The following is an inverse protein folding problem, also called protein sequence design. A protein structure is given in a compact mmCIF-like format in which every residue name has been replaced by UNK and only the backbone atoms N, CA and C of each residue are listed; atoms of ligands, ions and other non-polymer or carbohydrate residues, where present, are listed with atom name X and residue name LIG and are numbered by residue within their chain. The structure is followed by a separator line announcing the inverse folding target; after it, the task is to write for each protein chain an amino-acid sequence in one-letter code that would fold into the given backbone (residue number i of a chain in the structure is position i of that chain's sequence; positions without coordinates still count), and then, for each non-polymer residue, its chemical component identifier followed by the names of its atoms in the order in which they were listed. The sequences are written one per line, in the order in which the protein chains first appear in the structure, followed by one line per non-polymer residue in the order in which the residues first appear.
data_IF_476709276059
#
_entry.id   IF_476709276059
#
_cell.length_a   1.000
_cell.length_b   1.000
_cell.length_c   1.000
_cell.angle_alpha   90.00
_cell.angle_beta   90.00
_cell.angle_gamma   90.00
#
_symmetry.space_group_name_H-M   'P 1'
#
loop_
_entity.id
_entity.type
_entity.pdbx_description
1 polymer ?
#
# COMPACT_ATOMS: atom_id res chain seq x y z
N UNK A 1 9.51 -9.16 -67.21
CA UNK A 1 9.07 -10.89 -67.88
C UNK A 1 7.99 -11.53 -66.69
N UNK A 2 6.46 -10.70 -66.39
CA UNK A 2 5.87 -12.10 -66.87
C UNK A 2 5.50 -12.42 -65.28
N UNK A 3 4.81 -11.75 -64.43
CA UNK A 3 3.06 -12.10 -64.80
C UNK A 3 2.49 -13.69 -64.13
N UNK A 4 1.49 -13.44 -62.87
CA UNK A 4 0.08 -14.32 -62.96
C UNK A 4 0.31 -14.48 -61.49
N UNK A 5 -1.14 -13.21 -61.21
CA UNK A 5 -2.20 -13.84 -61.05
C UNK A 5 -3.11 -14.74 -60.47
N UNK A 6 -3.77 -15.07 -59.73
CA UNK A 6 -4.73 -15.78 -59.51
C UNK A 6 -4.55 -16.29 -57.94
N UNK A 7 -5.99 -16.23 -57.12
CA UNK A 7 -7.19 -15.88 -57.31
C UNK A 7 -7.99 -16.49 -56.29
N UNK A 8 -8.68 -15.59 -55.78
CA UNK A 8 -9.80 -15.70 -54.78
C UNK A 8 -10.03 -16.86 -53.46
N UNK A 9 -11.11 -16.56 -52.77
CA UNK A 9 -11.48 -17.23 -51.53
C UNK A 9 -11.90 -16.61 -49.97
N UNK A 10 -13.07 -15.38 -50.53
CA UNK A 10 -13.40 -14.98 -49.31
C UNK A 10 -14.00 -16.13 -48.80
N UNK A 11 -14.29 -15.83 -47.29
CA UNK A 11 -14.93 -16.54 -46.38
C UNK A 11 -15.07 -15.82 -44.58
N UNK A 12 -16.02 -15.38 -44.87
CA UNK A 12 -16.49 -14.22 -43.34
C UNK A 12 -16.11 -15.42 -42.35
N UNK A 13 -15.63 -15.71 -41.47
CA UNK A 13 -15.57 -16.00 -40.25
C UNK A 13 -16.31 -14.86 -39.11
N UNK A 14 -17.55 -14.50 -38.45
CA UNK A 14 -18.02 -14.52 -37.48
C UNK A 14 -17.72 -15.41 -36.17
N UNK A 15 -16.05 -14.57 -35.66
CA UNK A 15 -15.94 -15.10 -34.29
C UNK A 15 -16.27 -14.17 -33.01
N UNK A 16 -17.19 -14.61 -32.74
CA UNK A 16 -18.15 -13.95 -31.57
C UNK A 16 -17.11 -13.32 -30.09
N UNK A 17 -17.31 -12.72 -29.63
CA UNK A 17 -17.25 -12.07 -28.22
C UNK A 17 -16.36 -13.18 -27.31
N UNK A 18 -15.23 -12.98 -26.98
CA UNK A 18 -14.83 -13.62 -25.60
C UNK A 18 -15.31 -12.38 -24.98
N UNK A 19 -16.10 -12.06 -24.42
CA UNK A 19 -16.95 -11.21 -23.53
C UNK A 19 -15.35 -11.77 -21.88
N UNK A 20 -14.74 -10.34 -21.45
CA UNK A 20 -14.98 -10.06 -20.33
C UNK A 20 -14.62 -11.19 -18.83
N UNK A 21 -13.72 -11.83 -18.97
CA UNK A 21 -13.85 -12.80 -17.55
C UNK A 21 -12.88 -12.49 -16.66
N UNK A 22 -12.49 -11.50 -16.26
CA UNK A 22 -11.41 -10.87 -15.59
C UNK A 22 -12.13 -10.42 -14.55
N UNK A 23 -13.32 -10.13 -14.28
CA UNK A 23 -13.81 -9.05 -13.04
C UNK A 23 -14.76 -10.35 -12.20
N UNK A 24 -14.63 -11.34 -12.25
CA UNK A 24 -15.47 -12.49 -11.81
C UNK A 24 -15.68 -13.00 -10.35
N UNK A 25 -14.40 -13.20 -10.14
CA UNK A 25 -14.17 -14.15 -8.55
C UNK A 25 -14.83 -12.96 -7.45
N UNK A 26 -13.96 -11.63 -7.61
CA UNK A 26 -14.41 -10.64 -6.60
C UNK A 26 -15.95 -9.95 -6.32
N UNK A 27 -16.17 -10.29 -7.33
CA UNK A 27 -17.76 -9.67 -7.49
C UNK A 27 -18.39 -11.21 -7.25
N UNK A 28 -18.00 -12.46 -7.29
CA UNK A 28 -19.00 -13.87 -7.15
C UNK A 28 -18.85 -13.76 -5.80
N UNK A 29 -17.59 -13.57 -4.74
CA UNK A 29 -17.61 -13.39 -3.35
C UNK A 29 -18.87 -12.80 -3.11
N UNK A 30 -18.86 -11.30 -3.48
CA UNK A 30 -19.24 -10.25 -2.90
C UNK A 30 -20.49 -10.72 -2.59
N UNK A 31 -21.21 -11.17 -4.04
CA UNK A 31 -22.21 -11.83 -4.39
C UNK A 31 -22.99 -12.86 -3.37
N UNK A 32 -22.06 -14.18 -3.33
CA UNK A 32 -22.02 -14.42 -2.47
C UNK A 32 -22.61 -14.35 -1.05
N UNK A 33 -21.56 -13.50 -0.07
CA UNK A 33 -21.34 -12.86 1.32
C UNK A 33 -22.80 -11.79 1.17
N UNK A 34 -23.21 -11.38 0.12
CA UNK A 34 -25.01 -10.47 0.16
C UNK A 34 -25.92 -11.47 0.18
N UNK A 35 -25.57 -12.89 -0.29
CA UNK A 35 -26.68 -13.60 -0.15
C UNK A 35 -26.61 -14.25 1.43
N UNK A 36 -25.68 -13.99 1.65
CA UNK A 36 -25.03 -15.21 3.17
C UNK A 36 -25.55 -14.49 4.19
N UNK A 37 -25.56 -13.52 4.02
CA UNK A 37 -25.76 -12.13 5.67
C UNK A 37 -27.18 -11.60 4.99
N UNK A 38 -27.84 -11.45 4.24
CA UNK A 38 -29.00 -10.96 4.07
C UNK A 38 -29.93 -10.71 4.95
N UNK A 39 -30.28 -11.96 5.69
CA UNK A 39 -30.98 -11.83 6.80
C UNK A 39 -30.12 -11.42 8.27
N UNK A 40 -28.95 -11.28 8.52
CA UNK A 40 -28.51 -10.62 9.16
C UNK A 40 -28.10 -8.73 9.10
N UNK A 41 -28.84 -8.18 8.06
CA UNK A 41 -28.34 -6.64 7.52
C UNK A 41 -29.52 -6.25 7.95
N UNK A 42 -29.85 -5.02 8.53
CA UNK A 42 -30.63 -3.74 8.27
C UNK A 42 -31.21 -3.49 7.14
N UNK A 43 -32.37 -2.67 7.35
CA UNK A 43 -32.93 -1.63 6.19
C UNK A 43 -32.14 -1.07 5.14
N UNK A 44 -31.01 -0.25 5.58
CA UNK A 44 -30.51 0.58 5.50
C UNK A 44 -28.99 0.04 4.97
N UNK A 45 -28.51 -1.31 5.50
CA UNK A 45 -27.75 -2.04 5.40
C UNK A 45 -27.67 -2.89 3.75
N UNK A 46 -28.99 -3.32 3.75
CA UNK A 46 -29.46 -3.98 2.41
C UNK A 46 -29.45 -3.27 1.46
N UNK A 47 -29.90 -1.63 1.43
CA UNK A 47 -30.15 -1.20 0.74
C UNK A 47 -28.50 -0.87 0.06
N UNK A 48 -27.65 -0.47 0.93
CA UNK A 48 -26.18 -0.45 0.35
C UNK A 48 -25.78 -2.01 -0.48
N UNK A 49 -26.01 -3.12 0.07
CA UNK A 49 -25.75 -3.92 -0.32
C UNK A 49 -26.43 -4.50 -1.42
N UNK A 50 -27.39 -4.10 -1.90
CA UNK A 50 -28.40 -4.41 -3.03
C UNK A 50 -27.54 -3.24 -4.38
N UNK A 51 -27.09 -2.07 -3.78
CA UNK A 51 -26.62 -1.04 -4.92
C UNK A 51 -24.85 -1.60 -5.08
N UNK A 52 -24.28 -2.17 -4.07
CA UNK A 52 -23.09 -2.81 -4.45
C UNK A 52 -23.10 -4.04 -5.31
N UNK A 53 -23.72 -4.60 -5.43
CA UNK A 53 -24.40 -5.77 -5.90
C UNK A 53 -24.55 -5.39 -7.17
N UNK A 54 -25.42 -4.92 -8.08
CA UNK A 54 -26.39 -4.15 -8.81
C UNK A 54 -24.96 -3.19 -9.53
N UNK A 55 -23.99 -2.31 -8.61
CA UNK A 55 -22.85 -1.85 -9.69
C UNK A 55 -21.71 -2.68 -10.74
N UNK A 56 -21.34 -1.58 -11.19
CA UNK A 56 -19.96 -2.49 -12.36
C UNK A 56 -19.25 -2.39 -11.14
N UNK A 57 -18.43 -3.31 -11.66
CA UNK A 57 -16.72 -3.68 -10.70
C UNK A 57 -16.42 -2.15 -10.61
N UNK A 58 -16.06 -1.57 -11.84
CA UNK A 58 -15.24 -0.12 -11.93
C UNK A 58 -15.75 1.03 -11.28
N UNK A 59 -16.94 0.87 -11.30
CA UNK A 59 -17.47 2.12 -10.75
C UNK A 59 -17.05 1.68 -9.67
N UNK A 60 -17.52 1.03 -8.10
CA UNK A 60 -16.86 0.63 -6.90
C UNK A 60 -15.51 0.80 -6.82
N UNK A 61 -15.02 0.48 -7.73
CA UNK A 61 -13.47 0.41 -7.23
C UNK A 61 -13.09 1.71 -7.02
N UNK A 62 -13.59 3.58 -7.56
CA UNK A 62 -13.56 4.41 -7.49
C UNK A 62 -14.40 5.15 -6.73
N UNK A 63 -15.09 4.59 -6.00
CA UNK A 63 -16.41 5.41 -5.15
C UNK A 63 -16.25 5.63 -4.15
N UNK A 64 -16.46 6.61 -3.66
CA UNK A 64 -15.71 6.35 -2.42
C UNK A 64 -16.77 6.09 -1.23
N UNK A 65 -16.82 5.84 0.26
CA UNK A 65 -18.14 5.46 0.84
C UNK A 65 -19.17 6.82 1.11
N UNK A 66 -18.89 7.87 0.91
CA UNK A 66 -19.88 8.83 0.51
C UNK A 66 -20.74 9.23 -0.78
N UNK A 67 -19.34 8.71 -1.63
CA UNK A 67 -20.66 8.44 -2.67
C UNK A 67 -21.52 7.39 -3.19
N UNK A 68 -20.92 5.98 -2.54
CA UNK A 68 -21.68 5.05 -2.25
C UNK A 68 -23.27 5.25 -1.20
N UNK A 69 -22.90 6.16 -0.05
CA UNK A 69 -23.97 6.27 0.87
C UNK A 69 -24.98 7.07 0.05
N UNK A 70 -24.21 7.93 -0.81
CA UNK A 70 -25.78 9.23 -1.15
C UNK A 70 -26.27 8.00 -2.49
N UNK A 71 -25.88 7.47 -3.62
CA UNK A 71 -26.23 6.21 -4.60
C UNK A 71 -27.23 5.55 -4.05
N UNK A 72 -26.86 4.61 -2.53
CA UNK A 72 -28.00 3.65 -1.84
C UNK A 72 -28.84 4.64 -0.94
N UNK A 73 -28.95 5.93 -1.15
CA UNK A 73 -29.82 6.43 0.00
C UNK A 73 -29.30 6.44 1.74
N UNK A 74 -27.88 6.15 2.13
CA UNK A 74 -27.86 5.87 3.51
C UNK A 74 -26.82 6.86 3.61
N UNK A 75 -26.42 6.71 4.90
CA UNK A 75 -25.06 7.34 5.03
C UNK A 75 -23.52 6.72 5.26
N UNK A 76 -22.37 7.75 4.94
CA UNK A 76 -21.26 6.94 4.95
C UNK A 76 -20.88 5.95 6.20
N UNK A 77 -21.18 6.36 7.46
CA UNK A 77 -21.13 4.98 8.68
C UNK A 77 -22.25 3.91 8.48
N UNK A 78 -23.05 3.87 7.55
CA UNK A 78 -23.74 2.92 6.92
C UNK A 78 -23.08 1.71 5.93
N UNK A 79 -22.56 2.71 5.04
CA UNK A 79 -21.61 1.92 4.21
C UNK A 79 -20.77 1.09 4.95
N UNK A 80 -19.87 1.58 5.73
CA UNK A 80 -18.78 1.11 6.26
C UNK A 80 -19.24 0.15 7.14
N UNK A 81 -20.49 -0.25 8.05
CA UNK A 81 -20.99 -0.98 8.38
C UNK A 81 -21.85 -2.37 7.95
N UNK A 82 -22.26 -1.77 6.79
CA UNK A 82 -22.47 -2.94 5.69
C UNK A 82 -21.10 -3.59 5.05
N UNK A 83 -20.01 -3.35 5.15
CA UNK A 83 -18.94 -3.84 4.49
C UNK A 83 -18.38 -4.94 5.17
N UNK A 84 -18.43 -4.24 7.02
CA UNK A 84 -18.38 -5.31 7.89
C UNK A 84 -19.20 -6.38 8.38
N UNK A 85 -20.11 -5.86 7.98
CA UNK A 85 -21.49 -7.44 8.23
C UNK A 85 -20.70 -8.24 6.50
N UNK A 86 -20.60 -7.93 5.82
CA UNK A 86 -20.56 -8.57 4.49
C UNK A 86 -19.20 -9.38 4.82
N UNK A 87 -18.22 -9.22 5.78
CA UNK A 87 -16.83 -9.61 6.16
C UNK A 87 -16.11 -8.70 5.48
N UNK A 88 -16.13 -7.50 5.34
CA UNK A 88 -15.20 -6.72 4.92
C UNK A 88 -14.31 -6.23 5.96
N UNK A 89 -13.21 -5.40 6.20
CA UNK A 89 -12.96 -5.05 6.87
C UNK A 89 -13.04 -3.36 6.92
N UNK A 90 -13.69 -2.96 5.83
CA UNK A 90 -14.19 -2.07 5.52
C UNK A 90 -14.06 -1.41 3.65
N UNK A 91 -14.71 -0.59 2.92
CA UNK A 91 -14.73 -0.59 1.76
C UNK A 91 -13.08 -0.63 1.29
N UNK A 92 -12.37 0.10 1.48
CA UNK A 92 -11.05 -0.25 1.13
C UNK A 92 -10.84 -1.78 0.73
N UNK A 93 -11.06 -2.81 2.15
CA UNK A 93 -10.69 -4.45 1.46
C UNK A 93 -11.46 -4.87 0.24
N UNK A 94 -13.23 -4.27 0.38
CA UNK A 94 -13.70 -4.80 -1.37
C UNK A 94 -13.01 -3.78 -2.33
N UNK A 95 -12.32 -3.12 -2.25
CA UNK A 95 -12.05 -2.02 -3.35
C UNK A 95 -10.68 -3.46 -3.65
N UNK A 96 -10.09 -4.16 -3.07
CA UNK A 96 -8.87 -4.51 -2.82
C UNK A 96 -9.04 -5.89 -3.53
N UNK A 97 -10.27 -6.64 -3.38
CA UNK A 97 -9.88 -7.94 -4.05
C UNK A 97 -10.99 -7.49 -5.27
N UNK A 98 -11.52 -6.67 -5.77
CA UNK A 98 -12.10 -6.10 -6.96
C UNK A 98 -10.91 -5.83 -7.93
N UNK A 99 -10.21 -5.24 -7.25
CA UNK A 99 -8.95 -4.38 -7.95
C UNK A 99 -7.71 -5.76 -8.21
N UNK A 100 -7.68 -6.50 -7.67
CA UNK A 100 -7.26 -7.77 -8.41
C UNK A 100 -7.60 -8.56 -9.37
N UNK A 101 -8.52 -8.38 -9.32
CA UNK A 101 -9.41 -8.93 -10.71
C UNK A 101 -8.97 -7.99 -11.80
N UNK A 102 -9.47 -7.00 -11.59
CA UNK A 102 -9.10 -5.74 -12.39
C UNK A 102 -7.73 -5.28 -13.02
N UNK A 103 -6.87 -5.25 -11.35
CA UNK A 103 -5.50 -4.65 -12.39
C UNK A 103 -4.44 -5.63 -12.56
N UNK A 104 -4.41 -6.92 -12.90
CA UNK A 104 -4.09 -8.35 -13.57
C UNK A 104 -4.49 -7.87 -15.01
N UNK A 105 -6.19 -7.55 -15.28
CA UNK A 105 -6.38 -7.57 -16.74
C UNK A 105 -6.46 -5.85 -17.64
N UNK A 106 -6.69 -5.39 -16.99
CA UNK A 106 -6.33 -3.87 -17.32
C UNK A 106 -5.35 -2.66 -17.44
N UNK A 107 -4.57 -2.41 -18.88
CA UNK A 107 -3.56 -1.69 -19.14
C UNK A 107 -3.55 -0.58 -17.65
N UNK A 108 -2.78 0.29 -17.26
CA UNK A 108 -1.87 1.33 -16.77
C UNK A 108 -2.43 2.26 -17.41
N UNK A 109 -2.88 3.10 -18.80
CA UNK A 109 -3.37 3.88 -19.11
C UNK A 109 -5.04 3.53 -19.05
N UNK A 110 -5.48 2.61 -19.12
CA UNK A 110 -7.34 2.42 -19.47
C UNK A 110 -7.48 3.03 -17.53
N UNK A 111 -7.23 2.39 -16.77
CA UNK A 111 -7.03 2.47 -15.52
C UNK A 111 -7.19 4.26 -15.44
N UNK A 112 -6.46 4.74 -15.83
CA UNK A 112 -5.90 6.51 -15.47
C UNK A 112 -7.04 7.46 -16.32
N UNK A 113 -7.81 6.34 -17.48
CA UNK A 113 -8.28 6.93 -18.29
C UNK A 113 -9.75 7.13 -16.78
N UNK A 114 -10.08 5.97 -17.03
CA UNK A 114 -11.18 5.61 -15.71
C UNK A 114 -11.22 6.81 -14.79
N UNK A 115 -10.30 6.61 -14.08
CA UNK A 115 -9.92 7.73 -12.98
C UNK A 115 -10.46 8.70 -13.43
N UNK A 116 -9.56 9.70 -14.43
CA UNK A 116 -10.09 10.89 -14.68
C UNK A 116 -11.35 10.78 -15.12
N UNK A 117 -12.33 9.92 -15.76
CA UNK A 117 -13.63 10.16 -15.86
C UNK A 117 -14.11 10.06 -14.92
N UNK A 118 -13.92 8.65 -13.84
CA UNK A 118 -14.34 9.42 -12.42
C UNK A 118 -14.48 10.68 -11.63
N UNK A 119 -13.50 10.94 -11.54
CA UNK A 119 -13.19 12.41 -10.75
C UNK A 119 -13.78 13.55 -11.65
N UNK A 120 -13.75 13.30 -13.20
CA UNK A 120 -14.10 14.52 -14.15
C UNK A 120 -13.27 15.73 -13.63
N UNK A 121 -13.59 16.70 -13.61
CA UNK A 121 -12.44 18.01 -14.57
C UNK A 121 -13.24 19.44 -13.60
N UNK A 122 -13.59 18.90 -12.33
CA UNK A 122 -13.66 19.86 -11.08
C UNK A 122 -12.96 20.02 -10.61
N UNK A 123 -12.04 20.80 -10.42
CA UNK A 123 -10.71 20.83 -9.44
C UNK A 123 -10.98 20.59 -7.68
N UNK A 124 -12.04 21.14 -7.30
CA UNK A 124 -12.86 21.38 -5.89
C UNK A 124 -13.55 19.77 -5.76
N UNK A 125 -13.93 19.59 -6.16
CA UNK A 125 -14.32 18.32 -6.44
C UNK A 125 -13.40 17.32 -6.23
N UNK A 126 -11.96 17.24 -7.08
CA UNK A 126 -10.62 16.73 -7.15
C UNK A 126 -10.10 16.79 -5.67
N UNK A 127 -10.05 17.93 -5.23
CA UNK A 127 -9.71 18.36 -4.23
C UNK A 127 -10.36 17.31 -3.07
N UNK A 128 -11.47 17.74 -2.27
CA UNK A 128 -12.41 16.94 -1.94
C UNK A 128 -12.24 14.83 -1.79
N UNK A 129 -12.23 14.71 -2.95
CA UNK A 129 -11.95 12.80 -3.30
C UNK A 129 -10.81 12.65 -2.62
N UNK A 130 -9.38 13.60 -3.35
CA UNK A 130 -8.41 12.90 -2.70
C UNK A 130 -8.12 12.59 -1.12
N UNK A 131 -8.82 13.73 -0.65
CA UNK A 131 -8.64 13.87 0.92
C UNK A 131 -9.39 13.07 2.13
N UNK A 132 -10.79 12.32 1.30
CA UNK A 132 -11.40 11.46 1.95
C UNK A 132 -11.11 10.85 1.25
N UNK A 133 -10.91 9.91 0.25
CA UNK A 133 -9.77 8.63 0.35
C UNK A 133 -8.63 8.29 0.95
N UNK A 134 -7.73 9.06 0.56
CA UNK A 134 -6.85 9.51 2.18
C UNK A 134 -7.61 9.18 3.69
N UNK A 135 -8.54 9.44 4.03
CA UNK A 135 -8.86 9.54 5.50
C UNK A 135 -9.57 7.92 5.37
N UNK A 136 -10.14 7.65 4.63
CA UNK A 136 -10.56 5.74 4.23
C UNK A 136 -9.34 5.64 4.91
N UNK A 137 -8.72 5.10 4.04
CA UNK A 137 -7.22 4.87 3.51
C UNK A 137 -6.52 4.10 5.33
N UNK A 138 -6.51 5.84 5.85
CA UNK A 138 -6.04 6.15 7.04
C UNK A 138 -6.68 5.16 8.16
N UNK A 139 -7.86 5.47 8.36
CA UNK A 139 -9.05 4.87 9.42
C UNK A 139 -8.78 3.46 9.52
N UNK A 140 -8.73 2.77 7.95
CA UNK A 140 -8.36 1.19 7.65
C UNK A 140 -7.54 0.38 8.17
N UNK A 141 -5.90 1.51 8.04
CA UNK A 141 -4.58 0.69 8.28
C UNK A 141 -4.84 0.87 10.04
N UNK A 142 -5.36 2.15 10.35
CA UNK A 142 -5.31 2.10 12.28
C UNK A 142 -6.85 0.58 12.32
N UNK A 143 -7.52 0.32 12.06
CA UNK A 143 -8.02 -1.06 12.41
C UNK A 143 -7.31 -2.53 12.18
N UNK A 144 -6.40 -2.24 10.94
CA UNK A 144 -5.88 -3.74 10.54
C UNK A 144 -4.44 -3.71 11.21
N UNK A 145 -3.51 -3.31 11.75
CA UNK A 145 -2.57 -3.09 12.63
C UNK A 145 -2.46 -3.42 14.10
N UNK A 146 -2.61 -4.52 14.35
CA UNK A 146 -2.51 -5.11 15.78
C UNK A 146 -1.63 -4.29 16.57
N UNK A 147 -2.20 -3.51 17.92
CA UNK A 147 -0.95 -3.48 18.58
C UNK A 147 0.13 -4.03 19.28
N UNK A 148 0.10 -5.52 19.19
CA UNK A 148 1.42 -5.96 19.01
C UNK A 148 1.85 -6.04 18.42
N UNK A 149 2.18 -5.99 17.04
CA UNK A 149 2.60 -6.35 16.09
C UNK A 149 3.90 -4.95 15.94
N UNK A 150 3.03 -4.09 16.31
CA UNK A 150 3.95 -2.60 16.33
C UNK A 150 4.65 -2.97 17.75
N UNK A 151 4.69 -3.33 18.63
CA UNK A 151 5.19 -3.47 19.74
C UNK A 151 6.88 -4.45 19.46
N UNK A 152 6.40 -5.24 18.91
CA UNK A 152 7.30 -6.49 18.34
C UNK A 152 8.20 -5.72 17.30
N UNK A 153 7.69 -5.08 16.27
CA UNK A 153 8.58 -4.04 15.34
C UNK A 153 9.74 -3.50 16.08
N UNK A 154 8.49 -2.02 16.98
CA UNK A 154 9.64 -0.99 17.72
C UNK A 154 10.62 -2.12 18.81
N UNK A 155 10.54 -3.25 19.34
CA UNK A 155 11.31 -4.03 19.91
C UNK A 155 12.63 -4.75 19.23
N UNK A 156 12.40 -5.00 17.87
CA UNK A 156 13.25 -5.35 16.98
C UNK A 156 14.05 -4.49 16.78
N UNK A 157 13.72 -3.30 16.33
CA UNK A 157 14.21 -2.00 15.62
C UNK A 157 15.27 -2.06 17.01
N UNK A 158 14.85 -1.57 18.24
CA UNK A 158 15.67 -1.35 19.79
C UNK A 158 16.69 -2.22 19.86
N UNK A 159 16.55 -3.93 19.33
CA UNK A 159 18.03 -4.22 19.78
C UNK A 159 18.73 -5.05 18.33
N UNK A 160 18.37 -3.97 17.57
CA UNK A 160 19.08 -3.51 15.84
C UNK A 160 20.33 -3.06 16.23
N UNK A 161 21.84 -3.53 15.87
CA UNK A 161 23.38 -3.00 15.89
C UNK A 161 23.07 -2.19 14.48
N UNK A 162 22.36 -2.21 13.65
CA UNK A 162 22.44 -1.54 12.00
C UNK A 162 20.72 -1.55 11.36
N UNK A 163 20.00 -0.60 11.26
CA UNK A 163 18.35 -0.26 10.70
C UNK A 163 18.86 -0.37 9.02
N UNK A 164 18.17 -1.64 8.04
CA UNK A 164 18.41 -0.96 6.88
C UNK A 164 16.88 -1.03 6.41
N UNK A 165 16.40 0.36 5.74
CA UNK A 165 15.05 0.81 5.20
C UNK A 165 15.45 0.33 3.43
N UNK A 166 14.17 -0.53 3.26
CA UNK A 166 14.01 -0.77 1.67
C UNK A 166 12.78 -0.65 1.27
N UNK A 167 12.35 -0.17 0.33
CA UNK A 167 11.97 -0.10 -0.63
C UNK A 167 12.10 0.68 -1.68
N UNK A 168 11.57 0.28 -3.39
CA UNK A 168 11.75 0.50 -4.27
C UNK A 168 10.36 1.65 -5.11
N UNK A 169 11.11 2.06 -5.91
CA UNK A 169 9.71 3.30 -6.37
C UNK A 169 8.85 4.03 -5.62
N UNK A 170 8.03 4.37 -5.33
CA UNK A 170 6.89 5.20 -4.89
C UNK A 170 7.18 5.01 -3.03
N UNK A 171 7.79 3.42 -2.74
CA UNK A 171 7.81 3.05 -1.60
C UNK A 171 9.30 3.48 -1.32
N UNK A 172 9.85 3.68 -1.63
CA UNK A 172 11.50 4.52 -1.56
C UNK A 172 10.94 5.81 -0.90
N UNK A 173 9.67 6.74 -0.54
CA UNK A 173 10.03 7.80 0.11
C UNK A 173 9.59 7.43 1.42
N UNK A 174 8.95 6.36 1.82
CA UNK A 174 8.77 6.01 3.04
C UNK A 174 9.74 5.33 3.85
N UNK A 175 11.05 4.66 2.96
CA UNK A 175 12.06 3.77 3.62
C UNK A 175 13.40 4.62 3.87
N UNK A 176 12.87 5.74 2.58
CA UNK A 176 14.10 7.28 2.82
C UNK A 176 13.76 8.10 4.20
N UNK A 177 12.72 8.10 4.39
CA UNK A 177 11.96 8.74 5.37
C UNK A 177 12.21 8.42 6.94
N UNK A 178 11.60 6.59 7.22
CA UNK A 178 11.85 6.30 8.14
C UNK A 178 13.95 6.15 8.21
N UNK A 179 14.64 5.87 7.44
CA UNK A 179 16.26 5.84 7.33
C UNK A 179 16.62 7.49 8.07
N UNK A 180 16.50 8.28 7.36
CA UNK A 180 16.74 9.64 7.62
C UNK A 180 16.20 10.53 9.28
N UNK A 181 15.06 9.74 9.49
CA UNK A 181 14.17 10.11 10.82
C UNK A 181 15.17 8.87 11.84
N UNK A 182 15.45 7.57 11.77
CA UNK A 182 16.37 7.04 12.88
C UNK A 182 17.67 8.02 12.79
N UNK A 183 18.17 8.19 12.39
CA UNK A 183 19.53 8.76 12.05
C UNK A 183 19.06 10.26 12.68
N UNK A 184 18.19 10.70 13.05
CA UNK A 184 17.92 12.12 13.98
C UNK A 184 17.88 11.78 15.33
N UNK A 185 17.36 10.44 15.93
CA UNK A 185 16.96 10.25 17.06
C UNK A 185 18.44 9.09 17.43
N UNK A 186 19.54 9.02 17.11
CA UNK A 186 20.59 8.23 17.26
C UNK A 186 21.38 7.15 16.66
N UNK A 187 19.83 6.47 16.03
CA UNK A 187 19.80 5.00 15.36
C UNK A 187 20.65 4.83 13.99
N UNK A 188 21.40 4.20 14.27
CA UNK A 188 22.73 3.69 12.61
C UNK A 188 21.40 2.96 11.54
N UNK A 189 21.04 3.95 10.62
CA UNK A 189 19.94 3.77 9.95
C UNK A 189 20.56 3.92 8.17
N UNK A 190 20.12 3.14 7.14
CA UNK A 190 20.57 3.23 6.02
C UNK A 190 18.95 2.94 5.22
N UNK A 191 18.86 3.71 4.22
CA UNK A 191 18.04 2.90 2.58
C UNK A 191 18.78 2.56 1.76
N UNK A 192 18.58 1.83 1.01
CA UNK A 192 18.64 1.48 -0.21
C UNK A 192 17.25 1.10 -1.29
N UNK A 193 16.95 1.17 -2.20
CA UNK A 193 16.36 0.88 -2.83
C UNK A 193 16.47 -0.12 -4.43
N UNK A 194 17.37 -0.48 -4.67
CA UNK A 194 17.79 -0.86 -5.71
C UNK A 194 17.66 -2.32 -5.98
N UNK A 195 18.03 -2.65 -7.02
CA UNK A 195 16.94 -4.11 -8.08
C UNK A 195 18.42 -4.75 -8.43
N UNK A 196 17.72 -6.01 -8.80
CA UNK A 196 18.54 -6.61 -9.62
C UNK A 196 20.44 -7.18 -8.87
N UNK A 197 21.18 -6.87 -9.72
CA UNK A 197 22.79 -6.86 -9.48
C UNK A 197 23.13 -6.16 -7.88
N UNK A 198 22.72 -4.95 -8.23
CA UNK A 198 23.08 -3.70 -7.53
C UNK A 198 22.06 -4.51 -6.07
N UNK A 199 21.37 -4.45 -5.95
CA UNK A 199 20.87 -4.99 -4.30
C UNK A 199 21.70 -6.33 -4.12
N UNK A 200 22.24 -6.86 -4.68
CA UNK A 200 23.31 -7.79 -3.60
C UNK A 200 24.52 -7.22 -2.92
N UNK A 201 24.90 -6.17 -3.71
CA UNK A 201 26.02 -5.36 -2.88
C UNK A 201 25.21 -4.56 -1.47
N UNK A 202 24.43 -4.57 -1.34
CA UNK A 202 23.65 -3.90 -0.14
C UNK A 202 23.39 -5.56 0.58
N UNK A 203 22.85 -6.37 0.29
CA UNK A 203 22.73 -7.70 0.66
C UNK A 203 23.77 -8.21 1.77
N UNK A 204 25.34 -7.70 1.39
CA UNK A 204 26.54 -8.08 1.86
C UNK A 204 26.74 -7.33 3.16
N UNK A 205 26.16 -5.89 3.32
CA UNK A 205 26.16 -5.45 4.47
C UNK A 205 25.15 -6.15 5.68
N UNK A 206 24.26 -6.52 5.60
CA UNK A 206 23.12 -7.00 6.48
C UNK A 206 24.26 -8.07 6.84
N UNK A 207 23.96 -8.35 8.55
CA UNK A 207 24.64 -8.72 9.21
C UNK A 207 23.50 -9.54 10.45
N UNK A 208 24.05 -10.48 11.08
CA UNK A 208 23.75 -10.54 12.29
C UNK A 208 23.61 -9.56 13.60
N UNK A 209 22.29 -9.41 14.24
CA UNK A 209 21.56 -8.96 15.00
C UNK A 209 21.32 -7.39 14.19
N UNK A 210 21.15 -7.08 13.02
CA UNK A 210 20.62 -5.78 12.01
C UNK A 210 18.95 -6.34 12.21
N UNK A 211 18.17 -5.79 11.74
CA UNK A 211 17.08 -5.42 11.16
C UNK A 211 17.12 -5.02 9.87
N UNK A 212 15.95 -5.33 9.34
CA UNK A 212 15.19 -5.04 8.03
C UNK A 212 13.73 -4.66 7.75
N UNK A 213 13.49 -3.29 7.69
CA UNK A 213 12.32 -2.90 7.10
C UNK A 213 11.88 -2.47 5.83
N UNK A 214 11.32 -3.37 5.67
CA UNK A 214 10.88 -3.17 4.36
C UNK A 214 9.42 -2.91 3.51
N UNK A 215 9.41 -1.84 3.05
CA UNK A 215 8.41 -1.14 2.42
C UNK A 215 7.97 -1.69 1.02
N UNK A 216 7.05 -2.54 0.88
CA UNK A 216 6.42 -3.61 -0.37
C UNK A 216 4.86 -3.64 -0.22
N UNK A 217 4.02 -2.69 -1.13
CA UNK A 217 2.64 -3.00 -0.94
C UNK A 217 2.00 -4.10 -1.38
N UNK A 218 1.83 -4.81 -2.62
CA UNK A 218 1.13 -5.59 -3.19
C UNK A 218 1.94 -6.23 -3.84
N UNK A 219 3.07 -5.78 -4.82
CA UNK A 219 3.63 -6.93 -5.89
C UNK A 219 4.39 -7.87 -4.71
N UNK A 220 4.58 -9.18 -4.98
CA UNK A 220 5.40 -10.08 -4.77
C UNK A 220 7.06 -10.09 -6.05
N UNK A 221 7.74 -9.61 -5.31
CA UNK A 221 8.88 -9.37 -6.21
C UNK A 221 10.17 -10.42 -6.24
N UNK A 222 10.74 -10.77 -6.93
CA UNK A 222 11.96 -11.86 -6.43
C UNK A 222 12.95 -10.67 -5.34
N UNK A 223 12.97 -9.78 -5.46
CA UNK A 223 14.28 -8.95 -4.86
C UNK A 223 13.37 -8.86 -3.27
N UNK A 224 12.12 -8.91 -3.33
CA UNK A 224 11.29 -9.35 -1.37
C UNK A 224 11.80 -10.81 -1.64
N UNK A 225 12.24 -11.45 -2.45
CA UNK A 225 12.12 -12.90 -1.36
C UNK A 225 13.70 -13.08 -0.88
N UNK A 226 14.78 -12.65 -2.05
CA UNK A 226 16.15 -12.70 -1.73
C UNK A 226 16.58 -12.29 -0.49
N UNK A 227 15.68 -10.58 -0.78
CA UNK A 227 16.23 -10.07 1.10
C UNK A 227 15.72 -10.59 2.31
N UNK A 228 14.85 -10.90 2.30
CA UNK A 228 14.02 -11.86 3.28
C UNK A 228 14.92 -13.31 3.35
N UNK A 229 15.25 -13.94 2.51
CA UNK A 229 16.05 -14.84 2.87
C UNK A 229 17.71 -14.81 3.14
N UNK A 230 17.99 -13.67 2.70
CA UNK A 230 19.55 -13.05 3.07
C UNK A 230 19.34 -12.77 4.74
N UNK A 231 18.22 -11.66 5.10
CA UNK A 231 17.80 -11.47 6.02
C UNK A 231 18.07 -12.52 7.20
N UNK A 232 17.02 -13.82 7.38
CA UNK A 232 17.03 -14.57 8.06
C UNK A 232 18.63 -15.22 7.78
N UNK A 233 19.15 -16.06 6.65
CA UNK A 233 20.13 -16.87 6.90
C UNK A 233 21.25 -15.98 7.62
N UNK A 234 21.16 -14.58 8.27
CA UNK A 234 22.45 -13.68 8.57
C UNK A 234 22.03 -13.76 9.87
N UNK A 235 20.58 -13.85 10.19
CA UNK A 235 19.86 -13.81 11.17
C UNK A 235 19.74 -12.66 12.01
N UNK A 236 19.37 -11.22 10.67
CA UNK A 236 18.71 -10.48 10.87
C UNK A 236 17.70 -10.40 10.95
N UNK A 237 16.49 -9.38 12.20
CA UNK A 237 15.23 -9.36 12.00
C UNK A 237 14.71 -8.38 10.86
N UNK A 238 13.73 -9.19 10.69
CA UNK A 238 12.55 -8.66 9.34
C UNK A 238 11.27 -8.42 9.93
N UNK A 239 11.08 -6.94 9.19
CA UNK A 239 9.72 -5.87 9.76
C UNK A 239 9.28 -5.98 8.31
N UNK A 240 8.21 -6.33 7.59
CA UNK A 240 7.56 -6.25 6.60
C UNK A 240 6.26 -5.19 6.80
N UNK A 241 6.55 -3.98 6.07
CA UNK A 241 5.02 -3.14 5.85
C UNK A 241 4.28 -3.23 4.53
N UNK A 242 3.35 -3.50 4.38
CA UNK A 242 2.74 -4.44 3.46
C UNK A 242 1.38 -4.14 3.22
N UNK A 243 0.32 -4.03 2.22
CA UNK A 243 -1.00 -4.39 2.32
C UNK A 243 -1.45 -5.69 1.69
N UNK A 244 -0.73 -6.09 1.39
CA UNK A 244 -1.31 -7.64 0.21
C UNK A 244 -0.57 -8.62 0.74
N UNK A 245 0.93 -8.34 0.56
CA UNK A 245 1.73 -9.52 1.04
C UNK A 245 2.10 -10.41 2.86
N UNK A 246 1.12 -9.78 3.64
CA UNK A 246 1.13 -10.29 4.60
C UNK A 246 0.30 -11.71 4.73
N UNK A 247 0.02 -12.67 3.68
CA UNK A 247 -0.42 -14.15 3.87
C UNK A 247 1.05 -14.51 3.29
N UNK A 248 1.55 -14.21 2.16
CA UNK A 248 2.25 -14.83 0.90
C UNK A 248 3.90 -15.11 2.06
N UNK A 249 4.20 -13.73 3.05
CA UNK A 249 5.54 -13.13 3.52
C UNK A 249 5.27 -13.88 5.09
N UNK A 250 4.57 -13.54 5.87
CA UNK A 250 4.25 -13.29 7.12
C UNK A 250 4.85 -14.68 7.79
N UNK A 251 4.42 -15.69 7.23
CA UNK A 251 5.31 -16.86 7.75
C UNK A 251 7.30 -16.60 8.03
N UNK A 252 7.62 -16.06 7.30
CA UNK A 252 8.99 -15.71 6.58
C UNK A 252 9.38 -14.78 7.54
N UNK A 253 8.98 -13.38 8.02
CA UNK A 253 9.38 -12.29 8.92
C UNK A 253 9.07 -12.14 9.73
N UNK A 254 9.08 -11.33 10.57
CA UNK A 254 9.50 -11.07 12.18
C UNK A 254 8.32 -10.60 12.75
N UNK A 255 7.70 -9.45 11.68
CA UNK A 255 6.79 -8.55 12.19
C UNK A 255 6.05 -8.11 10.64
N UNK A 256 4.65 -7.86 10.92
CA UNK A 256 3.92 -7.70 9.67
C UNK A 256 3.00 -6.55 9.60
N UNK A 257 3.35 -5.19 9.50
CA UNK A 257 2.69 -3.95 9.96
C UNK A 257 2.05 -3.71 8.35
N UNK A 258 0.65 -3.06 8.70
CA UNK A 258 -0.75 -3.27 7.11
C UNK A 258 -0.53 -1.42 7.00
N UNK A 259 0.10 -1.48 5.79
CA UNK A 259 -0.36 -0.27 4.88
C UNK A 259 -0.87 0.21 3.98
N UNK A 260 -2.40 0.08 4.02
CA UNK A 260 -3.12 -0.12 2.97
C UNK A 260 -2.82 0.97 1.46
N UNK A 261 -2.17 0.68 0.66
CA UNK A 261 -2.46 1.31 -0.61
C UNK A 261 -3.73 1.55 -1.45
N UNK A 262 -3.68 2.69 -2.46
CA UNK A 262 -5.03 2.75 -3.23
C UNK A 262 -4.98 1.76 -4.23
N UNK A 263 -5.78 1.05 -5.06
CA UNK A 263 -6.05 -0.07 -5.63
C UNK A 263 -5.95 0.86 -6.90
N UNK A 264 -6.48 2.19 -7.10
CA UNK A 264 -6.78 2.41 -8.20
C UNK A 264 -5.90 4.30 -8.83
N UNK A 265 -5.09 4.09 -7.93
CA UNK A 265 -4.07 5.10 -7.72
C UNK A 265 -3.47 5.42 -9.12
N UNK A 266 -3.78 6.48 -9.43
CA UNK A 266 -2.81 6.84 -10.43
C UNK A 266 -1.10 7.39 -10.17
N UNK A 267 -0.96 7.67 -8.91
CA UNK A 267 -0.06 7.61 -8.15
C UNK A 267 0.41 6.38 -7.13
N UNK A 268 1.63 6.10 -7.09
CA UNK A 268 1.79 5.24 -6.15
C UNK A 268 1.90 5.85 -4.61
N UNK A 269 0.76 5.72 -3.47
CA UNK A 269 1.06 6.24 -2.58
C UNK A 269 1.62 5.77 -1.47
N UNK A 270 2.20 6.58 -0.61
CA UNK A 270 3.01 6.17 0.48
C UNK A 270 2.42 7.05 1.67
N UNK A 271 1.44 7.37 1.59
CA UNK A 271 0.89 8.01 2.86
C UNK A 271 0.74 7.03 4.31
N UNK A 272 0.26 5.93 3.56
CA UNK A 272 -0.02 4.98 5.27
C UNK A 272 1.00 4.32 5.71
N UNK A 273 2.07 4.20 4.36
CA UNK A 273 3.41 3.41 4.70
C UNK A 273 4.55 4.64 5.59
N UNK A 274 4.37 5.97 5.07
CA UNK A 274 5.14 6.54 5.86
C UNK A 274 4.03 7.10 7.51
N UNK A 275 3.12 7.03 7.51
CA UNK A 275 2.27 6.98 8.99
C UNK A 275 2.86 5.50 10.09
N UNK A 276 2.89 4.96 9.47
CA UNK A 276 3.74 3.37 9.68
C UNK A 276 5.08 3.69 10.24
N UNK A 277 5.55 4.42 9.17
CA UNK A 277 7.31 4.69 9.65
C UNK A 277 7.71 5.94 10.89
N UNK A 278 6.43 6.81 10.93
CA UNK A 278 6.18 7.36 12.03
C UNK A 278 5.93 7.09 13.12
N UNK A 279 4.96 5.89 12.92
CA UNK A 279 4.96 5.29 14.21
C UNK A 279 5.37 4.50 15.27
N UNK A 280 6.81 3.34 14.11
CA UNK A 280 7.71 3.13 14.39
C UNK A 280 9.14 3.95 14.83
N UNK A 281 9.54 5.13 14.15
CA UNK A 281 10.35 6.36 14.73
C UNK A 281 10.06 6.57 16.10
N UNK A 282 8.13 6.90 16.13
CA UNK A 282 7.77 7.61 17.78
C UNK A 282 8.09 6.37 18.89
N UNK A 283 7.61 5.18 18.43
CA UNK A 283 7.49 3.73 19.91
C UNK A 283 9.59 3.58 19.62
N UNK A 284 10.16 4.05 18.91
CA UNK A 284 11.25 3.66 18.95
C UNK A 284 12.69 4.69 19.69
N UNK A 285 12.09 6.16 19.13
CA UNK A 285 12.03 7.10 20.33
C UNK A 285 11.55 7.19 21.83
N UNK A 286 10.41 6.62 22.00
CA UNK A 286 9.89 6.37 23.44
C UNK A 286 10.75 5.32 24.23
N UNK A 287 10.70 4.19 23.65
CA UNK A 287 11.91 3.50 24.59
C UNK A 287 13.29 3.74 24.81
N UNK A 288 13.66 4.47 23.71
CA UNK A 288 15.20 5.01 23.85
C UNK A 288 15.66 6.66 24.27
N UNK A 289 14.52 7.52 24.52
CA UNK A 289 14.15 8.84 25.30
C UNK A 289 15.54 10.31 25.25
N UNK A 290 16.50 8.96 26.06
CA UNK A 290 17.87 9.77 26.23
C UNK A 290 18.49 9.95 25.33
N UNK A 291 18.48 9.05 24.61
CA UNK A 291 19.34 9.23 23.15
C UNK A 291 18.84 10.01 22.01
N UNK A 292 17.48 9.92 21.76
CA UNK A 292 16.57 10.41 21.02
C UNK A 292 16.83 12.04 21.43
N UNK A 293 16.74 12.31 22.80
CA UNK A 293 16.79 13.39 22.96
C UNK A 293 18.41 14.32 22.96
N UNK A 294 19.53 13.75 23.26
CA UNK A 294 20.81 14.11 22.91
C UNK A 294 21.20 13.85 21.52
N UNK A 295 20.79 13.35 21.00
CA UNK A 295 20.96 13.04 19.20
C UNK A 295 20.41 14.28 18.46
N UNK A 296 19.08 14.88 19.24
CA UNK A 296 18.43 15.89 18.81
C UNK A 296 19.31 17.25 19.27
N UNK A 297 19.66 17.52 20.49
CA UNK A 297 20.63 18.68 21.08
C UNK A 297 22.15 18.78 19.87
N UNK A 298 22.68 17.46 19.40
CA UNK A 298 23.77 17.48 18.91
C UNK A 298 23.19 18.14 17.54
N UNK A 299 22.29 17.71 16.82
CA UNK A 299 21.67 17.94 15.48
C UNK A 299 22.01 19.14 15.58
N UNK A 300 21.11 19.50 16.59
CA UNK A 300 20.77 21.51 16.51
C UNK A 300 22.01 22.08 16.43
N UNK A 301 22.69 22.28 17.26
CA UNK A 301 24.20 22.46 17.48
C UNK A 301 25.56 22.38 15.95
N UNK A 302 25.10 21.31 15.38
CA UNK A 302 25.66 21.17 13.90
C UNK A 302 25.03 22.06 12.66
N UNK A 303 24.04 22.20 13.00
CA UNK A 303 23.04 23.18 12.10
C UNK A 303 23.28 24.47 11.93
N UNK A 304 23.70 25.14 13.81
CA UNK A 304 23.97 26.43 14.31
C UNK A 304 25.55 26.36 13.60
N UNK A 305 26.58 25.45 13.37
CA UNK A 305 27.54 25.62 13.41
C UNK A 305 27.59 26.30 11.52
N UNK A 306 27.04 25.40 10.79
CA UNK A 306 26.70 25.14 9.42
C UNK A 306 25.85 26.61 8.89
N UNK A 307 25.24 27.27 9.47
CA UNK A 307 24.40 28.82 9.98
C UNK A 307 25.05 30.14 9.94
N UNK A 308 26.55 29.38 10.89
CA UNK A 308 27.09 30.89 11.52
C UNK A 308 27.74 31.15 9.86
N UNK A 309 28.23 32.87 9.78
CA UNK A 309 29.13 32.75 8.97
C UNK A 309 30.27 32.59 9.39
N UNK A 310 30.84 31.76 8.29
CA UNK A 310 32.34 32.40 8.20
C UNK A 310 33.44 33.25 8.62
N UNK A 311 33.75 33.50 9.68
CA UNK A 311 34.94 34.86 9.72
C UNK A 311 35.80 34.87 8.39
N UNK A 312 35.65 36.11 7.50
CA UNK A 312 36.09 36.48 6.57
C UNK A 312 38.14 36.69 6.66
N UNK A 313 38.44 35.66 6.28
CA UNK A 313 40.18 35.35 6.34
C UNK A 313 40.29 36.65 5.90
N UNK A 314 40.68 38.04 6.92
CA UNK A 314 41.44 39.20 6.14
C UNK A 314 42.73 38.97 5.72
#
# INVERSE_FOLDING_TARGET
MEISEDGTGAEAGAGSGAGSSGGGAGLARLRAAVRDQWETLSTSERAVAQYVVSAPAESLLFASAQELGAASGTSNATVVRAMQRLGYAGLPALKRELASDFTSAVPPEVRLKQRIAHVGRDLDGIWGEVFDEAQERIEHARRLTPGEALRDAVGFLAQAAEIHCYGIAASELAARHLALALGRIGRRARYFGDTGFALADHLLAVRQGDAVVIFQPGRALTELTVLIERARAVGARVVLVTDELAELYGPRVDAVLTAPHTPTGITTEALTALLVADALLLGLATLEEGLAVETSHQLTALREQLLSPRPRKG
#
